data_IF_428644523724
#
_entry.id   IF_428644523724
#
_cell.length_a   1.000
_cell.length_b   1.000
_cell.length_c   1.000
_cell.angle_alpha   90.00
_cell.angle_beta   90.00
_cell.angle_gamma   90.00
#
_symmetry.space_group_name_H-M   'P 1'
#
loop_
_entity.id
_entity.type
_entity.pdbx_description
1 polymer ?
#
# COMPACT_ATOMS: atom_id res chain seq x y z
N UNK A 1 0.57 14.12 10.57
CA UNK A 1 1.28 13.23 9.44
C UNK A 1 0.77 14.22 8.65
N UNK A 2 1.50 14.44 7.72
CA UNK A 2 0.90 15.28 6.21
C UNK A 2 2.14 14.89 5.22
N UNK A 3 1.02 14.79 3.63
CA UNK A 3 2.29 14.30 2.34
C UNK A 3 3.33 14.01 2.37
N UNK A 4 3.86 14.79 2.62
CA UNK A 4 5.46 14.97 2.66
C UNK A 4 6.04 13.71 3.70
N UNK A 5 5.59 12.98 4.57
CA UNK A 5 5.63 12.10 5.75
C UNK A 5 5.70 10.72 5.03
N UNK A 6 5.58 10.49 3.18
CA UNK A 6 5.38 9.54 3.37
C UNK A 6 5.91 9.26 1.49
N UNK A 7 6.64 8.31 1.35
CA UNK A 7 7.45 8.05 0.24
C UNK A 7 6.75 7.38 -0.90
N UNK A 8 5.95 7.55 -2.05
CA UNK A 8 5.33 6.93 -2.99
C UNK A 8 6.32 7.23 -3.98
N UNK A 9 7.01 6.20 -4.16
CA UNK A 9 8.24 5.83 -5.40
C UNK A 9 7.12 5.65 -6.50
N UNK A 10 7.30 6.81 -7.59
CA UNK A 10 6.65 6.66 -9.21
C UNK A 10 7.44 6.61 -9.89
N UNK A 11 9.11 5.99 -9.88
CA UNK A 11 9.94 5.69 -10.77
C UNK A 11 9.92 4.31 -12.05
N UNK A 12 9.04 4.60 -12.86
CA UNK A 12 8.76 3.39 -13.39
C UNK A 12 10.33 3.68 -14.61
N UNK A 13 11.70 2.89 -14.22
CA UNK A 13 12.62 3.35 -15.56
C UNK A 13 12.42 2.04 -16.59
N UNK A 14 11.89 2.34 -17.63
CA UNK A 14 12.10 1.75 -18.97
C UNK A 14 11.14 0.12 -18.92
N UNK A 15 10.03 0.02 -19.01
CA UNK A 15 9.32 -1.37 -19.85
C UNK A 15 7.75 -1.23 -19.50
N UNK A 16 7.26 -0.83 -20.73
CA UNK A 16 5.94 -1.08 -20.94
C UNK A 16 5.26 -0.40 -20.40
N UNK A 17 4.39 0.52 -21.07
CA UNK A 17 3.02 1.30 -20.50
C UNK A 17 1.78 0.42 -20.26
N UNK A 18 2.16 0.24 -18.74
CA UNK A 18 0.66 -0.55 -18.69
C UNK A 18 -0.14 0.02 -18.61
N UNK A 19 -0.68 0.05 -19.36
CA UNK A 19 -2.55 1.13 -18.97
C UNK A 19 -3.10 0.62 -17.83
N UNK A 20 -2.91 0.92 -17.02
CA UNK A 20 -3.36 0.05 -15.52
C UNK A 20 -3.34 1.27 -14.42
N UNK A 21 -4.22 1.36 -13.90
CA UNK A 21 -4.67 1.91 -12.35
C UNK A 21 -3.18 1.44 -10.88
N UNK A 22 -2.49 2.23 -10.56
CA UNK A 22 -1.76 1.59 -9.52
C UNK A 22 -1.71 2.46 -8.76
N UNK A 23 -1.55 1.70 -7.19
CA UNK A 23 -1.96 2.11 -6.18
C UNK A 23 -0.79 1.86 -5.17
N UNK A 24 -0.30 2.96 -4.64
CA UNK A 24 0.88 2.95 -3.62
C UNK A 24 1.00 3.22 -2.67
N UNK A 25 0.80 2.12 -1.75
CA UNK A 25 0.95 2.58 -0.34
C UNK A 25 1.93 2.58 0.83
N UNK A 26 1.67 3.55 1.26
CA UNK A 26 3.02 3.64 2.31
C UNK A 26 3.12 4.34 3.94
N UNK A 27 3.28 3.37 5.11
CA UNK A 27 3.50 3.56 6.16
C UNK A 27 4.30 4.37 7.05
N UNK A 28 4.00 4.83 7.56
CA UNK A 28 5.52 5.75 8.31
C UNK A 28 5.25 6.08 9.55
N UNK A 29 6.49 6.39 9.93
CA UNK A 29 6.61 6.86 11.56
C UNK A 29 7.54 8.16 12.01
N UNK A 30 6.79 8.79 12.32
CA UNK A 30 8.04 10.02 13.00
C UNK A 30 7.62 10.72 14.35
N UNK A 31 8.85 11.52 14.78
CA UNK A 31 8.03 12.48 15.83
C UNK A 31 7.17 12.81 16.00
N UNK A 32 6.13 13.53 14.82
CA UNK A 32 4.81 13.80 14.66
C UNK A 32 3.85 12.53 15.12
N UNK A 33 4.34 11.08 14.81
CA UNK A 33 3.70 10.52 15.32
C UNK A 33 3.59 9.22 14.36
N UNK A 34 2.64 8.16 14.21
CA UNK A 34 2.62 7.30 12.97
C UNK A 34 1.20 7.42 12.36
N UNK A 35 1.26 6.86 10.87
CA UNK A 35 0.01 7.13 10.14
C UNK A 35 0.50 6.41 8.61
N UNK A 36 -0.57 6.11 8.07
CA UNK A 36 -0.58 5.15 6.71
C UNK A 36 -1.33 6.14 5.58
N UNK A 37 -0.78 6.05 4.51
CA UNK A 37 -1.09 6.79 3.06
C UNK A 37 -1.07 5.60 2.03
N UNK A 38 -2.07 5.75 0.86
CA UNK A 38 -2.15 5.16 0.03
C UNK A 38 -2.27 6.77 -1.48
N UNK A 39 -1.95 6.35 -2.63
CA UNK A 39 -1.98 7.33 -3.70
C UNK A 39 -2.84 6.46 -5.24
N UNK A 40 -3.21 7.11 -5.75
CA UNK A 40 -3.64 6.18 -7.01
C UNK A 40 -2.99 6.99 -7.79
N UNK A 41 -2.55 6.16 -8.79
CA UNK A 41 -1.81 6.62 -9.89
C UNK A 41 -2.42 6.43 -11.36
N UNK A 42 -2.78 7.07 -12.10
CA UNK A 42 -3.29 6.91 -13.84
C UNK A 42 -2.36 7.14 -14.59
N UNK A 43 -1.23 7.17 -15.24
CA UNK A 43 -0.35 6.84 -16.09
C UNK A 43 0.79 7.29 -15.19
N UNK A 44 1.02 8.79 -15.43
CA UNK A 44 2.21 9.35 -14.33
C UNK A 44 2.00 10.58 -13.49
N UNK A 45 0.49 10.68 -13.18
CA UNK A 45 -0.43 11.60 -12.19
C UNK A 45 -0.98 10.71 -11.19
N UNK A 46 -0.77 11.56 -10.32
CA UNK A 46 -1.72 10.97 -8.86
C UNK A 46 -3.11 11.65 -8.84
N UNK A 47 -3.97 10.61 -8.87
CA UNK A 47 -5.63 10.84 -9.00
C UNK A 47 -6.27 11.13 -7.90
N UNK A 48 -5.95 10.47 -7.16
CA UNK A 48 -6.05 10.30 -5.52
C UNK A 48 -5.61 10.14 -5.03
N UNK A 49 -5.41 10.47 -3.19
CA UNK A 49 -4.95 10.25 -2.07
C UNK A 49 -5.59 10.60 -1.03
N UNK A 50 -4.89 9.05 -0.06
CA UNK A 50 -5.50 8.96 1.03
C UNK A 50 -4.29 8.89 2.09
N UNK A 51 -4.92 9.79 3.37
CA UNK A 51 -3.67 9.51 4.57
C UNK A 51 -4.45 9.26 5.86
N UNK A 52 -4.24 8.71 7.37
CA UNK A 52 -4.56 8.68 8.48
C UNK A 52 -3.37 8.38 9.19
N UNK A 53 -3.85 9.84 10.46
CA UNK A 53 -2.52 9.66 11.52
C UNK A 53 -3.33 8.70 12.38
N UNK A 54 -2.65 7.07 13.04
CA UNK A 54 -2.73 6.61 13.72
C UNK A 54 -2.22 7.14 15.26
N UNK A 55 -2.91 5.90 16.32
CA UNK A 55 -2.26 6.20 17.68
C UNK A 55 -0.77 6.11 17.60
N UNK A 56 -0.08 6.82 18.92
CA UNK A 56 1.15 7.04 18.88
C UNK A 56 2.09 5.51 19.20
N UNK A 57 1.04 4.41 20.16
CA UNK A 57 1.47 3.51 20.52
C UNK A 57 1.60 2.12 19.20
N UNK A 58 1.17 3.10 18.14
CA UNK A 58 0.94 1.61 17.17
C UNK A 58 2.40 1.65 16.60
N UNK A 59 2.11 0.51 15.37
CA UNK A 59 4.20 0.50 14.83
C UNK A 59 3.59 0.76 13.60
N UNK A 60 4.62 0.80 12.37
CA UNK A 60 4.89 1.20 11.41
C UNK A 60 3.90 0.13 10.59
N UNK A 61 4.31 -1.39 10.79
CA UNK A 61 3.70 -2.55 10.21
C UNK A 61 1.99 -2.14 10.33
N UNK A 62 1.87 -1.67 11.59
CA UNK A 62 0.17 -1.46 11.56
C UNK A 62 -0.37 -0.65 10.72
N UNK A 63 0.78 0.13 10.56
CA UNK A 63 -0.03 1.32 9.48
C UNK A 63 0.31 1.05 8.30
N UNK A 64 0.97 0.72 7.48
CA UNK A 64 1.56 0.16 6.31
C UNK A 64 0.24 -1.08 5.87
N UNK A 65 -0.11 -2.52 7.26
CA UNK A 65 -1.62 -2.31 6.72
C UNK A 65 -2.44 -1.93 6.68
N UNK A 66 -2.96 -0.82 7.82
CA UNK A 66 -4.10 -0.05 7.43
C UNK A 66 -3.54 0.82 5.99
N UNK A 67 -3.03 1.44 5.55
CA UNK A 67 -2.25 1.79 4.37
C UNK A 67 -3.19 0.85 2.79
N UNK A 68 -2.40 -0.73 3.33
CA UNK A 68 -2.81 -2.17 1.88
C UNK A 68 -4.45 -2.24 2.29
N UNK A 69 -5.27 -2.28 3.47
CA UNK A 69 -6.66 -2.20 3.75
C UNK A 69 -7.27 -1.48 2.94
N UNK A 70 -6.62 -0.16 3.11
CA UNK A 70 -7.40 1.11 2.55
C UNK A 70 -7.77 1.14 0.78
N UNK A 71 -6.12 1.08 0.62
CA UNK A 71 -5.95 1.03 -0.64
C UNK A 71 -6.56 -0.62 -1.42
N UNK A 72 -7.36 -1.59 -1.04
CA UNK A 72 -7.82 -2.86 -1.19
C UNK A 72 -9.33 -2.21 -1.50
N UNK A 73 -9.79 -1.76 -0.06
CA UNK A 73 -11.15 -1.35 -0.32
C UNK A 73 -11.58 -0.52 -1.70
N UNK A 74 -11.12 0.36 -1.56
CA UNK A 74 -11.05 1.42 -2.90
C UNK A 74 -10.35 0.83 -3.81
N UNK A 75 -9.80 -0.40 -4.29
CA UNK A 75 -9.52 -0.62 -5.69
C UNK A 75 -10.88 -1.62 -5.78
N UNK A 76 -11.52 -2.49 -4.57
CA UNK A 76 -12.86 -3.39 -4.70
C UNK A 76 -14.02 -2.22 -5.68
N UNK A 77 -14.06 -1.10 -5.45
CA UNK A 77 -14.56 -0.43 -5.82
C UNK A 77 -14.95 0.33 -7.37
N UNK A 78 -13.97 -0.51 -8.18
CA UNK A 78 -14.04 -0.49 -9.44
C UNK A 78 -13.40 -2.19 -10.21
N UNK A 79 -14.69 -2.44 -9.93
CA UNK A 79 -14.79 -3.67 -11.03
C UNK A 79 -14.20 -4.02 -12.22
N UNK A 80 -14.26 -3.00 -12.74
CA UNK A 80 -13.68 -3.47 -14.50
C UNK A 80 -12.48 -2.94 -14.97
N UNK A 81 -12.04 -2.46 -14.04
CA UNK A 81 -9.99 -2.05 -13.89
C UNK A 81 -9.11 -2.84 -13.20
N UNK A 82 -7.94 -3.28 -14.54
CA UNK A 82 -7.37 -3.73 -13.44
C UNK A 82 -6.09 -3.00 -12.82
N UNK A 83 -6.00 -3.25 -11.52
CA UNK A 83 -5.42 -1.77 -10.36
C UNK A 83 -4.48 -3.24 -9.67
N UNK A 84 -3.14 -2.42 -9.85
CA UNK A 84 -2.17 -2.91 -9.40
C UNK A 84 -2.09 -2.15 -7.69
N UNK A 85 -1.17 -3.27 -6.68
CA UNK A 85 -1.37 -2.41 -5.03
C UNK A 85 0.09 -2.53 -5.45
N UNK A 86 0.89 -1.68 -5.08
CA UNK A 86 2.28 -1.99 -5.10
C UNK A 86 2.44 -1.15 -3.81
N UNK A 87 3.25 -2.40 -2.74
CA UNK A 87 3.49 -2.17 -1.26
C UNK A 87 5.50 -2.68 -0.80
N UNK A 88 5.85 -1.34 -0.35
CA UNK A 88 7.28 -1.34 -0.47
C UNK A 88 7.51 -2.54 0.95
N UNK A 89 6.70 -3.04 1.94
CA UNK A 89 6.57 -3.50 2.99
C UNK A 89 6.68 -5.44 2.42
N UNK A 90 7.46 -6.25 2.51
CA UNK A 90 7.66 -7.63 2.24
C UNK A 90 6.73 -8.24 3.61
N UNK A 91 6.42 -7.76 4.45
CA UNK A 91 6.10 -8.47 5.83
C UNK A 91 4.23 -8.19 5.78
N UNK A 92 4.09 -6.76 4.66
CA UNK A 92 3.01 -6.18 4.83
C UNK A 92 2.57 -7.34 3.64
N UNK A 93 2.71 -7.70 2.66
CA UNK A 93 2.85 -8.09 1.58
C UNK A 93 2.22 -10.09 1.88
N UNK A 94 3.64 -10.48 2.67
CA UNK A 94 3.25 -11.72 3.57
C UNK A 94 1.89 -12.08 4.84
N UNK A 95 1.43 -11.19 4.68
CA UNK A 95 0.46 -11.00 5.88
C UNK A 95 -0.36 -10.97 5.05
N UNK A 96 -0.50 -10.69 3.83
CA UNK A 96 -1.99 -10.13 3.20
C UNK A 96 -2.00 -11.11 2.04
N UNK A 97 -0.95 -12.54 2.06
CA UNK A 97 -1.35 -13.10 1.47
C UNK A 97 -1.28 -14.69 2.30
N UNK A 98 -1.29 -14.59 3.46
CA UNK A 98 -1.62 -15.24 4.46
C UNK A 98 -3.21 -15.43 5.09
N UNK A 99 -3.92 -16.40 4.33
CA UNK A 99 -5.46 -17.08 4.69
C UNK A 99 -5.90 -17.22 5.91
N UNK A 100 -4.76 -17.86 6.75
CA UNK A 100 -4.49 -18.39 8.39
C UNK A 100 -3.91 -17.27 9.44
N UNK A 101 -3.84 -16.16 8.84
CA UNK A 101 -3.28 -15.24 9.71
C UNK A 101 -4.49 -14.98 11.03
N UNK A 102 -3.66 -14.56 12.02
CA UNK A 102 -4.86 -14.35 13.31
C UNK A 102 -5.29 -12.95 13.34
N UNK A 103 -4.78 -11.92 13.02
CA UNK A 103 -5.41 -10.85 12.26
C UNK A 103 -6.25 -10.91 11.76
N UNK A 104 -7.40 -10.22 11.95
CA UNK A 104 -8.70 -9.58 11.82
C UNK A 104 -8.42 -9.08 9.98
N UNK A 105 -7.37 -7.90 9.91
CA UNK A 105 -7.54 -7.10 9.42
C UNK A 105 -7.02 -7.64 7.87
N UNK A 106 -5.57 -8.43 8.28
CA UNK A 106 -5.16 -9.06 7.52
C UNK A 106 -5.68 -10.55 6.44
N UNK A 107 -6.48 -10.87 7.65
CA UNK A 107 -7.68 -12.15 6.99
C UNK A 107 -8.74 -11.25 6.14
N UNK A 108 -9.29 -9.91 6.47
CA UNK A 108 -10.07 -9.73 5.31
C UNK A 108 -9.48 -8.92 4.00
N UNK A 109 -8.28 -8.56 4.14
CA UNK A 109 -7.30 -8.43 2.98
C UNK A 109 -7.13 -9.65 1.80
N UNK A 110 -6.86 -10.21 2.63
CA UNK A 110 -6.36 -11.68 2.07
C UNK A 110 -7.64 -12.62 1.04
N UNK A 111 -9.20 -12.44 1.90
CA UNK A 111 -10.12 -12.74 1.14
C UNK A 111 -10.65 -12.03 -0.09
N UNK A 112 -10.60 -10.67 0.09
CA UNK A 112 -10.85 -9.43 -1.35
C UNK A 112 -9.97 -10.20 -2.18
N UNK A 113 -8.80 -10.23 -2.02
CA UNK A 113 -7.84 -10.34 -2.57
C UNK A 113 -8.47 -11.36 -3.44
N UNK A 114 -8.20 -13.14 -3.27
CA UNK A 114 -8.92 -14.52 -3.19
C UNK A 114 -10.39 -14.10 -4.15
N UNK A 115 -11.15 -13.36 -3.61
CA UNK A 115 -12.69 -13.33 -4.37
C UNK A 115 -12.25 -12.23 -5.81
N UNK A 116 -11.23 -11.25 -5.86
CA UNK A 116 -11.55 -9.69 -6.77
C UNK A 116 -10.63 -10.36 -7.83
N UNK A 117 -10.51 -10.98 -8.80
CA UNK A 117 -9.04 -11.20 -9.38
C UNK A 117 -8.66 -10.21 -10.56
N UNK A 118 -9.32 -8.85 -10.56
CA UNK A 118 -8.29 -8.00 -11.37
C UNK A 118 -7.41 -7.27 -10.02
N UNK A 119 -7.58 -7.22 -9.12
CA UNK A 119 -6.46 -6.72 -8.27
C UNK A 119 -5.63 -7.34 -7.77
N UNK A 120 -4.04 -6.95 -8.49
CA UNK A 120 -3.27 -7.57 -8.12
C UNK A 120 -2.21 -6.60 -7.06
N UNK A 121 -1.55 -7.08 -5.88
CA UNK A 121 -0.43 -7.12 -5.19
C UNK A 121 0.34 -7.38 -5.99
N UNK A 122 2.31 -6.42 -5.80
CA UNK A 122 3.09 -6.38 -5.92
C UNK A 122 3.64 -5.97 -5.38
N UNK A 123 4.55 -6.61 -4.71
CA UNK A 123 5.83 -5.85 -3.75
C UNK A 123 6.80 -4.74 -4.85
N UNK A 124 6.78 -4.03 -4.25
CA UNK A 124 8.29 -2.90 -4.87
C UNK A 124 9.43 -2.73 -4.11
N UNK A 125 10.46 -2.88 -3.88
CA UNK A 125 11.62 -2.49 -3.41
C UNK A 125 11.47 -1.22 -2.65
N UNK A 126 11.58 -0.87 -1.32
CA UNK A 126 11.46 0.31 -1.54
C UNK A 126 13.44 0.70 -1.79
N UNK A 127 13.70 1.89 -2.45
CA UNK A 127 14.68 2.43 -2.69
C UNK A 127 15.48 2.89 -1.70
N UNK A 128 16.77 1.65 -1.46
CA UNK A 128 17.79 1.83 -0.41
C UNK A 128 18.23 3.50 -0.40
N UNK A 129 17.93 4.16 0.41
CA UNK A 129 18.21 5.31 0.57
C UNK A 129 18.57 5.69 2.18
N UNK A 130 19.80 5.25 2.82
CA UNK A 130 20.40 5.40 3.48
C UNK A 130 20.03 4.02 4.86
N UNK A 131 21.49 3.96 4.82
CA UNK A 131 21.66 2.83 6.28
C UNK A 131 20.77 2.91 7.98
N UNK A 132 20.10 1.76 7.84
CA UNK A 132 18.83 2.38 9.07
C UNK A 132 17.89 0.93 9.02
N UNK A 133 18.40 0.35 8.59
CA UNK A 133 17.25 -1.03 8.64
C UNK A 133 17.05 -1.29 9.97
N UNK A 134 15.91 -1.12 10.55
CA UNK A 134 15.33 -1.88 11.78
C UNK A 134 13.60 -1.77 11.40
#
# INVERSE_FOLDING_TARGET
>A
MEKNDFHFLGHTNGGGITSGTRIYTDGSKTEKGIGAAFCVWSGQNIVYGWLAKLQDYNTVFQSELLALKQATDHATSFPHQSITILVDNQASVKAAANPRSINTTTREICKSLITIKHIHISWIKAQVGYDGNE
#
